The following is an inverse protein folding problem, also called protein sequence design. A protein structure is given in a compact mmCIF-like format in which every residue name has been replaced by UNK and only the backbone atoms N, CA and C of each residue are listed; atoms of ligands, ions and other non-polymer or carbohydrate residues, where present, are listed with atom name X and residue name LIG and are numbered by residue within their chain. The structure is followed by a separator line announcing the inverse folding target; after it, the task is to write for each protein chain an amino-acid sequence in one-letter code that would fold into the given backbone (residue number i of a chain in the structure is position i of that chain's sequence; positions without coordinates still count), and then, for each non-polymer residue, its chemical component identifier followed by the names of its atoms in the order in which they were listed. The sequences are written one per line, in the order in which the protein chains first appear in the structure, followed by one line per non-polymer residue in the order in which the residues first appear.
data_IF_730395019372
#
_entry.id   IF_730395019372
#
_cell.length_a   1.000
_cell.length_b   1.000
_cell.length_c   1.000
_cell.angle_alpha   90.00
_cell.angle_beta   90.00
_cell.angle_gamma   90.00
#
_symmetry.space_group_name_H-M   'P 1'
#
loop_
_entity.id
_entity.type
_entity.pdbx_description
1 polymer ?
#
# COMPACT_ATOMS: atom_id res chain seq x y z
N UNK A 1 -16.01 1.02 -21.13
CA UNK A 1 -15.92 -0.44 -21.94
C UNK A 1 -16.77 -1.06 -20.86
N UNK A 2 -17.32 -1.60 -20.51
CA UNK A 2 -18.17 -2.22 -19.27
C UNK A 2 -17.69 -3.81 -19.37
N UNK A 3 -17.20 -5.11 -18.67
CA UNK A 3 -17.31 -6.21 -18.72
C UNK A 3 -18.01 -6.93 -17.47
N UNK A 4 -18.91 -7.61 -17.73
CA UNK A 4 -19.61 -8.39 -16.42
C UNK A 4 -19.01 -10.00 -16.64
N UNK A 5 -18.96 -9.98 -15.24
CA UNK A 5 -18.54 -11.60 -14.46
C UNK A 5 -19.33 -11.99 -14.13
N UNK A 6 -19.83 -13.67 -13.83
CA UNK A 6 -20.42 -14.07 -13.05
C UNK A 6 -20.40 -13.88 -11.76
N UNK A 7 -20.98 -14.00 -10.57
CA UNK A 7 -20.91 -13.90 -9.40
C UNK A 7 -20.43 -15.07 -9.02
N UNK A 8 -18.76 -15.09 -8.07
CA UNK A 8 -18.37 -16.06 -7.37
C UNK A 8 -17.45 -17.09 -8.61
N UNK A 9 -17.51 -16.14 -9.89
CA UNK A 9 -16.43 -16.68 -11.16
C UNK A 9 -14.94 -16.77 -10.44
N UNK A 10 -14.10 -17.73 -10.40
CA UNK A 10 -12.95 -18.05 -10.46
C UNK A 10 -11.97 -17.49 -11.38
N UNK A 11 -11.11 -16.54 -11.77
CA UNK A 11 -10.35 -16.73 -13.09
C UNK A 11 -8.74 -16.77 -13.13
N UNK A 12 -8.28 -17.15 -13.80
CA UNK A 12 -7.18 -17.50 -14.06
C UNK A 12 -6.11 -16.46 -14.20
N UNK A 13 -6.29 -15.47 -15.06
CA UNK A 13 -5.72 -14.45 -15.58
C UNK A 13 -6.90 -13.68 -15.68
N UNK A 14 -6.47 -11.67 -15.42
CA UNK A 14 -7.50 -10.87 -15.44
C UNK A 14 -6.15 -9.79 -15.87
N UNK A 15 -6.37 -9.15 -17.37
CA UNK A 15 -5.29 -8.06 -17.96
C UNK A 15 -5.99 -6.80 -18.52
N UNK A 16 -5.71 -5.66 -17.30
CA UNK A 16 -6.47 -4.83 -18.01
C UNK A 16 -5.64 -3.86 -18.46
N UNK A 17 -5.60 -3.21 -19.67
CA UNK A 17 -4.77 -2.07 -20.40
C UNK A 17 -5.46 -1.38 -20.89
N UNK A 18 -5.71 -0.17 -20.13
CA UNK A 18 -6.20 1.51 -20.80
C UNK A 18 -5.73 2.57 -20.77
N UNK A 19 -5.50 3.33 -21.65
CA UNK A 19 -4.85 4.34 -21.27
C UNK A 19 -5.54 6.17 -20.47
N UNK A 20 -6.52 5.69 -19.64
CA UNK A 20 -7.68 6.31 -19.04
C UNK A 20 -8.29 5.43 -17.84
N UNK A 21 -9.04 6.22 -17.30
CA UNK A 21 -9.44 5.75 -15.93
C UNK A 21 -10.23 4.24 -16.07
N UNK A 22 -9.31 3.54 -15.11
CA UNK A 22 -10.27 1.74 -14.85
C UNK A 22 -10.81 1.77 -13.62
N UNK A 23 -12.31 1.26 -13.46
CA UNK A 23 -13.01 1.03 -12.22
C UNK A 23 -13.33 -0.21 -12.51
N UNK A 24 -12.88 -1.14 -11.37
CA UNK A 24 -12.97 -2.74 -11.24
C UNK A 24 -13.89 -2.24 -10.32
N UNK A 25 -15.19 -2.54 -9.87
CA UNK A 25 -16.21 -2.26 -8.96
C UNK A 25 -16.96 -3.06 -8.75
N UNK A 26 -16.31 -4.02 -7.77
CA UNK A 26 -16.79 -5.50 -7.82
C UNK A 26 -15.36 -6.32 -7.30
N UNK A 27 -15.57 -6.74 -6.25
CA UNK A 27 -15.00 -8.11 -5.60
C UNK A 27 -14.30 -8.69 -6.24
N UNK A 28 -13.23 -9.11 -6.91
CA UNK A 28 -12.44 -9.58 -7.56
C UNK A 28 -11.63 -11.07 -7.40
N UNK A 29 -11.65 -12.01 -7.80
CA UNK A 29 -11.28 -13.36 -7.51
C UNK A 29 -10.77 -14.07 -8.73
N UNK A 30 -9.26 -13.50 -9.09
CA UNK A 30 -8.43 -13.85 -9.92
C UNK A 30 -6.69 -14.47 -9.57
N UNK A 31 -6.77 -15.49 -9.65
CA UNK A 31 -4.99 -15.60 -9.72
C UNK A 31 -4.40 -15.27 -10.08
N UNK A 32 -4.36 -14.66 -11.11
CA UNK A 32 -3.23 -13.72 -11.56
C UNK A 32 -4.48 -12.12 -11.76
N UNK A 33 -3.78 -10.68 -11.47
CA UNK A 33 -4.47 -9.69 -12.15
C UNK A 33 -3.18 -8.59 -12.37
N UNK A 34 -3.67 -8.03 -13.73
CA UNK A 34 -2.78 -7.37 -14.13
C UNK A 34 -3.21 -6.00 -14.56
N UNK A 35 -3.23 -4.61 -14.03
CA UNK A 35 -4.25 -3.31 -14.30
C UNK A 35 -2.94 -2.33 -14.34
N UNK A 36 -3.52 -2.02 -15.74
CA UNK A 36 -1.90 -0.70 -16.55
C UNK A 36 -2.91 0.47 -16.77
N UNK A 37 -2.87 1.62 -16.52
CA UNK A 37 -3.32 2.90 -17.06
C UNK A 37 -1.93 3.64 -17.49
N UNK A 38 -2.01 4.61 -18.48
CA UNK A 38 -1.33 5.57 -18.61
C UNK A 38 -1.90 6.65 -18.02
N UNK A 39 -2.88 7.08 -18.03
CA UNK A 39 -3.39 8.53 -17.76
C UNK A 39 -5.35 8.17 -17.04
N UNK A 40 -5.08 8.71 -15.57
CA UNK A 40 -5.93 8.84 -15.07
C UNK A 40 -6.54 7.94 -13.97
N UNK A 41 -7.65 7.45 -12.96
CA UNK A 41 -7.46 6.73 -11.76
C UNK A 41 -7.99 5.51 -12.44
N UNK A 42 -7.12 4.73 -11.06
CA UNK A 42 -7.50 2.91 -10.97
C UNK A 42 -8.32 2.76 -9.17
N UNK A 43 -9.48 2.45 -9.84
CA UNK A 43 -10.53 2.50 -8.71
C UNK A 43 -10.43 0.99 -8.73
N UNK A 44 -10.01 0.16 -7.74
CA UNK A 44 -10.37 -1.31 -7.36
C UNK A 44 -11.36 -1.28 -6.05
N UNK A 45 -12.29 -2.01 -6.13
CA UNK A 45 -12.46 -2.82 -4.69
C UNK A 45 -11.80 -4.06 -4.20
N UNK A 46 -12.00 -4.99 -3.38
CA UNK A 46 -10.95 -5.59 -2.69
C UNK A 46 -10.46 -6.45 -4.04
N UNK A 47 -9.80 -7.43 -3.98
CA UNK A 47 -8.92 -8.62 -4.91
C UNK A 47 -8.80 -9.82 -3.74
N UNK A 48 -8.65 -11.03 -4.35
CA UNK A 48 -8.03 -12.26 -3.66
C UNK A 48 -7.91 -12.66 -5.01
N UNK A 49 -6.82 -13.69 -4.70
CA UNK A 49 -5.31 -14.34 -5.71
C UNK A 49 -4.38 -14.94 -5.64
N UNK A 50 -3.24 -15.03 -5.79
CA UNK A 50 -1.80 -15.22 -5.65
C UNK A 50 -1.04 -13.85 -6.48
N UNK A 51 -1.23 -13.49 -7.46
CA UNK A 51 -0.48 -12.52 -8.31
C UNK A 51 -0.88 -11.15 -8.50
N UNK A 52 -1.03 -9.99 -7.64
CA UNK A 52 -1.78 -8.97 -8.15
C UNK A 52 -0.21 -7.65 -9.04
N UNK A 53 -0.41 -7.25 -10.14
CA UNK A 53 0.49 -6.13 -10.09
C UNK A 53 -0.20 -4.89 -11.01
N UNK A 54 -0.14 -3.77 -10.19
CA UNK A 54 -0.97 -2.56 -10.57
C UNK A 54 0.25 -1.66 -10.94
N UNK A 55 -0.23 -1.05 -12.31
CA UNK A 55 1.03 0.35 -12.54
C UNK A 55 0.39 1.34 -13.50
N UNK A 56 0.29 2.54 -12.53
CA UNK A 56 -0.12 3.95 -13.35
C UNK A 56 1.17 4.70 -13.44
N UNK A 57 0.81 5.51 -14.79
CA UNK A 57 1.62 6.52 -15.14
C UNK A 57 1.17 7.48 -14.41
N UNK A 58 0.07 8.32 -14.76
CA UNK A 58 -0.23 9.82 -14.08
C UNK A 58 -1.70 9.63 -13.56
N UNK A 59 -2.35 9.62 -12.47
CA UNK A 59 -3.28 9.15 -12.02
C UNK A 59 -2.83 8.38 -10.71
N UNK A 60 -4.12 8.34 -9.35
CA UNK A 60 -4.44 7.67 -8.34
C UNK A 60 -4.83 6.52 -8.28
N UNK A 61 -4.24 5.76 -7.61
CA UNK A 61 -4.45 4.23 -7.57
C UNK A 61 -4.96 3.83 -6.26
N UNK A 62 -6.53 3.73 -5.99
CA UNK A 62 -7.41 3.50 -5.05
C UNK A 62 -8.03 2.27 -4.88
N UNK A 63 -7.66 1.16 -3.66
CA UNK A 63 -7.67 -0.33 -3.59
C UNK A 63 -8.52 -0.67 -2.52
N UNK A 64 -9.40 -1.44 -2.41
CA UNK A 64 -9.80 -2.09 -1.04
C UNK A 64 -8.83 -3.08 -0.61
N UNK A 65 -9.38 -4.51 0.08
CA UNK A 65 -8.76 -5.44 0.58
C UNK A 65 -8.13 -6.08 -0.29
N UNK A 66 -6.34 -6.04 -0.39
CA UNK A 66 -5.65 -7.08 -1.49
C UNK A 66 -5.41 -8.13 -0.49
N UNK A 67 -5.54 -9.05 -1.08
CA UNK A 67 -5.36 -10.86 -0.27
C UNK A 67 -4.59 -11.63 -0.91
N UNK A 68 -3.60 -11.78 -0.82
CA UNK A 68 -2.90 -12.92 -1.75
C UNK A 68 -1.34 -13.39 -1.49
N UNK A 69 -0.26 -14.19 -2.34
CA UNK A 69 0.90 -14.14 -2.12
C UNK A 69 1.93 -12.95 -2.22
N UNK A 70 1.61 -12.30 -3.89
CA UNK A 70 2.63 -11.06 -4.33
C UNK A 70 1.89 -9.74 -5.05
N UNK A 71 1.86 -9.18 -4.10
CA UNK A 71 1.08 -7.88 -4.57
C UNK A 71 2.16 -6.47 -5.07
N UNK A 72 2.13 -5.99 -6.33
CA UNK A 72 2.87 -5.24 -6.69
C UNK A 72 2.47 -4.05 -7.12
N UNK A 73 2.63 -2.96 -6.95
CA UNK A 73 2.08 -1.63 -7.27
C UNK A 73 2.89 -0.60 -7.18
N UNK A 74 2.97 0.32 -8.90
CA UNK A 74 3.58 1.38 -8.65
C UNK A 74 3.21 2.41 -9.61
N UNK A 75 2.88 3.48 -8.63
CA UNK A 75 2.17 4.51 -9.29
C UNK A 75 3.59 6.11 -9.36
N UNK A 76 3.95 6.57 -10.66
CA UNK A 76 4.57 7.00 -11.29
C UNK A 76 4.45 9.11 -10.58
N UNK A 77 2.78 9.33 -10.85
CA UNK A 77 2.67 10.46 -10.60
C UNK A 77 1.21 10.40 -9.78
N UNK A 78 0.77 10.64 -8.72
CA UNK A 78 -0.53 10.59 -7.87
C UNK A 78 -0.42 9.74 -6.97
N UNK A 79 -1.46 9.75 -5.86
CA UNK A 79 -1.22 8.82 -4.60
C UNK A 79 -1.86 7.42 -4.61
N UNK A 80 -1.10 6.75 -3.67
CA UNK A 80 -1.35 5.41 -3.44
C UNK A 80 -2.02 5.51 -2.23
N UNK A 81 -3.53 4.92 -2.35
CA UNK A 81 -4.26 4.63 -1.32
C UNK A 81 -4.64 3.51 -1.43
N UNK A 82 -4.04 2.47 -0.56
CA UNK A 82 -4.41 1.26 -0.55
C UNK A 82 -5.12 0.64 0.90
N UNK A 83 -6.24 -0.23 0.89
CA UNK A 83 -6.43 -0.98 1.61
C UNK A 83 -5.54 -1.68 2.29
N UNK A 84 -6.30 -2.81 2.84
CA UNK A 84 -5.83 -3.60 3.48
C UNK A 84 -4.58 -4.58 2.83
N UNK A 85 -3.86 -4.61 3.11
CA UNK A 85 -2.99 -5.60 2.12
C UNK A 85 -2.70 -6.69 3.11
N UNK A 86 -2.84 -8.33 2.83
CA UNK A 86 -2.60 -9.69 3.61
C UNK A 86 -2.02 -10.46 2.32
N UNK A 87 -0.32 -10.11 2.64
CA UNK A 87 0.04 -11.13 1.73
C UNK A 87 1.69 -11.83 1.87
N UNK A 88 1.92 -12.22 1.29
CA UNK A 88 3.17 -13.50 1.63
C UNK A 88 4.85 -11.58 1.50
N UNK A 89 3.77 -11.61 0.11
CA UNK A 89 5.20 -10.38 -0.29
C UNK A 89 4.19 -9.02 -0.83
N UNK A 90 4.72 -8.02 -0.11
CA UNK A 90 3.93 -6.86 -0.86
C UNK A 90 5.00 -5.75 -1.19
N UNK A 91 5.09 -5.09 -2.42
CA UNK A 91 5.83 -3.75 -3.14
C UNK A 91 4.99 -3.02 -3.64
N UNK A 92 5.30 -1.98 -2.83
CA UNK A 92 4.73 -0.32 -3.16
C UNK A 92 5.61 0.75 -3.32
N UNK A 93 5.67 1.44 -4.76
CA UNK A 93 6.68 1.79 -5.90
C UNK A 93 5.50 3.29 -5.62
N UNK A 94 5.92 4.18 -5.07
CA UNK A 94 5.40 6.00 -5.67
C UNK A 94 7.09 6.63 -5.83
N UNK A 95 6.52 7.62 -7.49
CA UNK A 95 7.88 8.51 -7.69
C UNK A 95 7.23 9.78 -6.93
N UNK A 96 5.98 10.39 -7.05
CA UNK A 96 5.70 11.74 -6.99
C UNK A 96 4.35 11.70 -5.93
N UNK A 97 3.91 11.41 -5.26
CA UNK A 97 2.75 11.05 -4.45
C UNK A 97 2.72 10.63 -3.05
N UNK A 98 2.22 10.84 -1.84
CA UNK A 98 1.78 9.82 -0.90
C UNK A 98 1.40 8.53 -1.07
N UNK A 99 1.62 7.54 -0.27
CA UNK A 99 1.43 6.55 0.10
C UNK A 99 0.52 6.12 1.49
N UNK A 100 -0.43 5.81 1.21
CA UNK A 100 -1.24 5.43 2.53
C UNK A 100 -1.71 4.07 2.45
N UNK A 101 -1.25 3.36 3.39
CA UNK A 101 -1.31 1.57 3.34
C UNK A 101 -1.96 0.87 4.73
N UNK A 102 -3.09 -0.13 4.36
CA UNK A 102 -3.03 -0.80 6.15
C UNK A 102 -1.85 -2.36 6.35
N UNK A 103 -1.44 -2.39 6.84
CA UNK A 103 -0.39 -3.19 6.52
C UNK A 103 -0.73 -4.76 7.79
N UNK A 104 -1.74 -5.56 7.25
CA UNK A 104 -2.01 -6.72 7.19
C UNK A 104 -1.20 -7.84 7.32
N UNK A 105 -0.37 -7.41 6.30
CA UNK A 105 0.99 -8.49 5.93
C UNK A 105 1.47 -9.70 6.94
N UNK A 106 1.60 -10.54 7.00
CA UNK A 106 2.36 -11.98 7.47
C UNK A 106 3.35 -12.15 6.96
N UNK A 107 3.69 -11.31 5.95
CA UNK A 107 5.84 -11.35 5.51
C UNK A 107 6.04 -10.11 5.37
N UNK A 108 6.62 -9.55 3.92
CA UNK A 108 7.44 -8.41 3.87
C UNK A 108 6.43 -7.35 3.01
N UNK A 109 6.53 -6.16 3.42
CA UNK A 109 5.81 -5.01 3.19
C UNK A 109 7.05 -4.05 3.06
N UNK A 110 7.44 -3.91 1.57
CA UNK A 110 8.30 -3.19 0.87
C UNK A 110 7.73 -2.01 0.48
N UNK A 111 8.42 -0.44 0.75
CA UNK A 111 7.45 0.35 0.40
C UNK A 111 8.75 1.52 -0.22
N UNK A 112 8.89 1.96 -1.29
CA UNK A 112 9.49 3.15 -1.66
C UNK A 112 8.77 4.29 -2.43
N UNK A 113 9.34 5.64 -1.92
CA UNK A 113 8.47 7.00 -2.03
C UNK A 113 9.68 7.56 -2.76
N UNK A 114 9.68 8.56 -3.23
CA UNK A 114 10.41 9.61 -4.04
C UNK A 114 10.40 10.99 -3.20
N UNK A 115 8.78 11.08 -3.80
CA UNK A 115 8.49 12.67 -3.30
C UNK A 115 7.19 12.29 -2.68
N UNK A 116 7.21 12.55 -1.66
CA UNK A 116 5.68 12.61 -0.46
C UNK A 116 6.06 11.52 0.47
N UNK A 117 4.77 11.91 1.82
CA UNK A 117 4.64 11.30 2.68
C UNK A 117 4.24 9.70 2.19
N UNK A 118 4.68 8.78 3.48
CA UNK A 118 4.51 7.18 3.52
C UNK A 118 3.97 7.01 4.80
N UNK A 119 2.49 6.98 4.99
CA UNK A 119 1.57 6.30 5.84
C UNK A 119 1.14 5.33 6.14
N UNK A 120 2.10 4.33 6.92
CA UNK A 120 1.71 3.22 7.67
C UNK A 120 0.68 2.84 8.47
N UNK A 121 -0.29 2.32 8.32
CA UNK A 121 -1.37 1.90 9.34
C UNK A 121 -1.34 0.46 9.86
N UNK A 122 -0.63 0.17 11.06
CA UNK A 122 -0.73 -1.63 11.03
C UNK A 122 -1.98 -2.32 11.29
N UNK A 123 -2.37 -3.13 10.95
CA UNK A 123 -3.42 -3.97 11.82
C UNK A 123 -3.36 -5.29 12.62
N UNK A 124 -1.84 -5.06 12.93
CA UNK A 124 -1.50 -6.37 13.91
C UNK A 124 -0.91 -5.03 15.12
N UNK A 125 -0.77 -5.62 16.40
CA UNK A 125 0.11 -5.30 17.33
C UNK A 125 1.32 -5.11 17.15
N UNK A 126 2.20 -3.56 17.21
CA UNK A 126 3.36 -3.28 16.92
C UNK A 126 4.65 -3.86 17.37
N UNK A 127 4.32 -5.32 18.32
CA UNK A 127 5.70 -6.53 18.84
C UNK A 127 5.63 -7.39 17.10
N UNK A 128 4.62 -7.77 16.39
CA UNK A 128 4.43 -8.21 15.57
C UNK A 128 5.45 -8.33 14.05
N UNK A 129 5.58 -6.82 13.85
CA UNK A 129 6.49 -6.39 12.54
C UNK A 129 7.89 -6.33 13.26
N UNK A 130 8.72 -6.05 12.49
CA UNK A 130 10.14 -5.73 12.50
C UNK A 130 10.06 -4.87 11.55
N UNK A 131 10.94 -3.62 11.50
CA UNK A 131 10.88 -2.53 10.67
C UNK A 131 12.42 -2.16 10.45
N UNK A 132 12.55 -2.24 9.21
CA UNK A 132 13.59 -1.21 7.85
C UNK A 132 13.28 0.04 7.69
N UNK A 133 13.30 1.17 8.13
CA UNK A 133 12.39 2.32 7.79
C UNK A 133 13.97 3.42 7.71
N UNK A 134 13.76 4.09 6.66
CA UNK A 134 14.60 5.42 5.88
C UNK A 134 14.14 6.28 4.98
N UNK A 135 14.60 7.27 5.48
CA UNK A 135 14.42 8.90 4.69
C UNK A 135 15.23 9.55 4.30
N UNK A 136 15.68 9.81 3.52
CA UNK A 136 16.74 10.70 3.23
C UNK A 136 16.49 12.37 3.81
N UNK A 137 15.61 13.15 3.38
CA UNK A 137 15.55 14.07 3.81
C UNK A 137 13.60 14.22 4.02
N UNK A 138 14.00 13.68 5.75
CA UNK A 138 11.90 13.93 6.13
C UNK A 138 12.35 13.08 7.78
N UNK A 139 11.37 12.74 8.25
CA UNK A 139 11.40 12.36 10.19
C UNK A 139 10.60 11.03 9.67
N UNK A 140 11.09 10.07 10.49
CA UNK A 140 10.20 8.65 10.88
C UNK A 140 9.38 8.82 12.39
N UNK A 141 8.37 8.95 12.32
CA UNK A 141 7.39 9.00 13.71
C UNK A 141 6.50 7.81 13.66
N UNK A 142 6.24 7.61 14.77
CA UNK A 142 5.95 6.36 15.67
C UNK A 142 4.74 6.54 16.42
N UNK A 143 3.19 6.09 15.82
CA UNK A 143 2.19 6.37 16.86
C UNK A 143 2.74 6.67 18.74
N UNK A 144 3.01 7.26 19.25
CA UNK A 144 2.94 6.46 20.45
C UNK A 144 4.62 7.01 21.32
N UNK A 145 5.71 7.11 19.99
CA UNK A 145 6.77 7.42 20.92
C UNK A 145 7.54 8.33 20.44
N UNK A 146 8.22 9.10 20.91
CA UNK A 146 8.85 10.64 20.48
C UNK A 146 9.89 10.40 19.09
N UNK A 147 9.39 11.32 18.32
CA UNK A 147 10.00 11.32 17.27
C UNK A 147 11.87 10.95 17.32
N UNK A 148 12.40 10.23 16.47
CA UNK A 148 13.59 9.95 16.36
C UNK A 148 14.51 11.28 14.55
N UNK A 149 14.25 12.40 15.78
CA UNK A 149 15.40 13.19 14.99
C UNK A 149 16.79 12.74 14.66
N UNK A 150 17.49 12.96 13.41
CA UNK A 150 18.31 12.40 13.30
C UNK A 150 19.41 14.10 13.79
N UNK A 151 20.42 13.90 14.75
CA UNK A 151 21.16 15.02 15.33
C UNK A 151 21.96 15.84 14.15
N UNK A 152 21.99 15.25 13.19
CA UNK A 152 22.79 15.48 11.82
C UNK A 152 21.84 16.48 11.03
N UNK A 153 20.62 16.45 10.80
CA UNK A 153 19.51 17.28 9.70
C UNK A 153 19.55 16.30 8.74
N UNK A 154 20.03 15.20 7.89
CA UNK A 154 19.79 14.84 6.67
C UNK A 154 19.06 13.46 6.27
N UNK A 155 19.33 12.54 7.18
CA UNK A 155 18.55 11.45 7.26
C UNK A 155 18.45 10.84 8.71
N UNK A 156 17.22 10.11 8.63
CA UNK A 156 16.48 9.16 9.29
C UNK A 156 16.59 8.07 9.19
N UNK A 157 16.99 7.12 10.23
CA UNK A 157 17.08 5.34 10.15
C UNK A 157 16.13 5.15 11.49
N UNK A 158 15.64 3.96 11.07
CA UNK A 158 14.98 3.04 12.47
C UNK A 158 15.13 1.88 11.75
N UNK A 159 15.46 0.99 12.67
CA UNK A 159 15.60 -1.16 12.30
C UNK A 159 15.18 -1.60 14.27
N UNK A 160 14.22 -2.43 13.66
CA UNK A 160 14.09 -3.15 14.86
C UNK A 160 13.45 -4.67 14.26
N UNK A 161 14.30 -5.45 15.02
CA UNK A 161 14.17 -7.04 14.16
C UNK A 161 12.41 -7.67 14.45
N UNK A 162 11.90 -7.99 14.01
CA UNK A 162 10.56 -8.84 14.69
C UNK A 162 10.89 -10.12 14.93
N UNK A 163 9.48 -10.63 15.88
CA UNK A 163 9.91 -11.96 16.75
C UNK A 163 9.44 -13.31 15.54
N UNK A 164 8.97 -12.29 14.56
CA UNK A 164 8.45 -13.45 13.42
C UNK A 164 9.08 -13.12 12.02
N UNK A 165 8.42 -13.34 11.14
CA UNK A 165 8.47 -13.18 9.49
C UNK A 165 8.07 -11.86 8.77
N UNK A 166 6.94 -11.11 9.59
CA UNK A 166 6.50 -9.89 8.99
C UNK A 166 7.75 -8.70 9.18
N UNK A 167 7.70 -7.96 8.60
CA UNK A 167 8.97 -6.71 8.20
C UNK A 167 8.15 -5.99 7.56
N UNK A 168 8.29 -4.46 8.38
CA UNK A 168 7.71 -3.43 6.98
C UNK A 168 9.61 -2.78 6.50
N UNK A 169 9.60 -2.39 5.22
CA UNK A 169 10.37 -1.86 4.98
C UNK A 169 10.00 -0.22 4.09
N UNK A 170 10.69 0.32 4.32
CA UNK A 170 10.21 1.85 3.79
C UNK A 170 11.71 2.58 3.31
N UNK A 171 11.75 2.93 2.06
CA UNK A 171 12.73 3.81 1.93
C UNK A 171 11.74 5.32 1.15
N UNK A 172 12.80 6.45 1.61
CA UNK A 172 12.28 7.64 1.49
C UNK A 172 13.24 8.88 0.71
N UNK A 173 13.00 9.35 -0.38
CA UNK A 173 14.11 10.23 -0.83
C UNK A 173 13.60 11.58 0.49
N UNK A 174 12.22 12.32 -0.17
CA UNK A 174 11.80 13.22 0.58
C UNK A 174 10.51 13.04 0.83
N UNK A 175 10.35 12.81 1.91
CA UNK A 175 9.54 12.94 2.79
C UNK A 175 8.88 12.34 4.60
N UNK A 176 8.26 12.34 4.97
CA UNK A 176 8.01 11.63 6.14
C UNK A 176 7.78 10.37 6.31
N UNK A 177 7.98 9.76 7.21
CA UNK A 177 7.53 8.21 7.10
C UNK A 177 6.46 7.91 8.66
N UNK A 178 5.49 7.66 8.52
CA UNK A 178 4.46 8.01 9.61
C UNK A 178 3.71 6.52 10.19
N UNK A 179 4.39 5.46 11.00
CA UNK A 179 3.48 4.45 11.20
C UNK A 179 3.07 4.30 12.41
N UNK A 180 1.58 4.28 12.14
CA UNK A 180 0.24 4.24 12.99
C UNK A 180 0.09 2.88 13.88
N UNK A 181 0.42 2.53 15.29
CA UNK A 181 0.27 1.31 15.63
C UNK A 181 -1.44 1.52 15.76
N UNK A 182 -2.20 -0.04 15.58
CA UNK A 182 -3.31 -0.43 16.01
C UNK A 182 -4.64 0.75 16.37
N UNK A 183 -4.63 1.20 14.99
CA UNK A 183 -5.87 2.16 14.76
C UNK A 183 -7.27 1.64 15.34
N UNK A 184 -8.03 1.28 15.56
CA UNK A 184 -9.36 1.12 16.03
C UNK A 184 -10.18 1.47 14.59
N UNK A 185 -11.00 0.53 14.09
CA UNK A 185 -11.46 0.43 12.72
C UNK A 185 -12.12 2.18 12.40
N UNK A 186 -13.07 2.13 13.66
CA UNK A 186 -13.90 3.28 13.87
C UNK A 186 -13.34 4.34 13.94
N UNK A 187 -12.33 4.93 14.01
CA UNK A 187 -11.18 6.18 13.90
C UNK A 187 -11.02 6.53 12.29
N UNK A 188 -10.77 5.95 11.46
CA UNK A 188 -10.33 5.86 10.37
C UNK A 188 -11.56 5.83 9.26
N UNK A 189 -12.57 5.64 9.03
CA UNK A 189 -13.54 5.98 8.67
C UNK A 189 -13.81 7.26 8.69
N UNK A 190 -13.41 8.12 9.20
CA UNK A 190 -13.65 9.47 9.66
C UNK A 190 -12.68 10.33 8.52
N UNK A 191 -11.51 9.99 8.33
CA UNK A 191 -9.96 10.45 8.00
C UNK A 191 -9.90 9.96 6.64
N UNK A 192 -10.35 9.05 6.25
CA UNK A 192 -10.44 8.20 4.87
C UNK A 192 -12.11 7.84 4.22
N UNK A 193 -12.46 8.62 4.20
CA UNK A 193 -13.79 8.84 3.82
C UNK A 193 -14.67 7.96 2.44
N UNK A 194 -13.35 6.95 1.56
CA UNK A 194 -13.44 6.36 0.40
C UNK A 194 -12.97 5.28 0.42
N UNK A 195 -12.10 4.83 1.83
CA UNK A 195 -12.16 3.22 1.48
C UNK A 195 -12.15 2.61 2.71
N UNK A 196 -13.06 1.81 1.99
CA UNK A 196 -13.82 0.72 2.51
C UNK A 196 -13.02 -0.18 3.59
N UNK A 197 -12.64 -0.29 5.19
CA UNK A 197 -11.60 -0.80 5.56
C UNK A 197 -11.71 -2.45 5.89
N UNK A 198 -10.74 -3.01 5.74
CA UNK A 198 -10.66 -4.32 6.37
C UNK A 198 -11.39 -4.73 7.53
#
# INVERSE_FOLDING_TARGET
MKITVPKGARLKEVSVDAPWDIDLAANLSAEKLSVKTSYGEIKMEDWNGIDLSIYDEDGDIKTGNLTGNKVEITGLYGDLNIGCIESTQASLEAENGSVTVFAGTQGTLDVKNSYGDTNIYEMQKADAYGYDLYTEYGEIHFSGYEMMENENGDAAEYRKQAPGSAVIRVSAENGDIKIRENVARSTLEETVAETKSC
#
